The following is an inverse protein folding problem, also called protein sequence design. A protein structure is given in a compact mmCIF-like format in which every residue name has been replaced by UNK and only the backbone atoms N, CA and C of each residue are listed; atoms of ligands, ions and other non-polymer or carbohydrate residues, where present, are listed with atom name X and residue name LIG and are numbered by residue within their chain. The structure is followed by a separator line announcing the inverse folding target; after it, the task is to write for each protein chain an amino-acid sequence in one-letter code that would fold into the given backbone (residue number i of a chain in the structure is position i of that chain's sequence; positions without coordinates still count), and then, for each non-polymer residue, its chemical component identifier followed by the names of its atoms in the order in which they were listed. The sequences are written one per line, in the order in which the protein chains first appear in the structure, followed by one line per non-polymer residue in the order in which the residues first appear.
data_IF_559695746775
#
_entry.id   IF_559695746775
#
_cell.length_a   1.000
_cell.length_b   1.000
_cell.length_c   1.000
_cell.angle_alpha   90.00
_cell.angle_beta   90.00
_cell.angle_gamma   90.00
#
_symmetry.space_group_name_H-M   'P 1'
#
loop_
_entity.id
_entity.type
_entity.pdbx_description
1 polymer ?
#
# COMPACT_ATOMS: atom_id res chain seq x y z
N UNK A 1 13.46 8.56 -14.34
CA UNK A 1 12.04 8.75 -14.82
C UNK A 1 10.98 9.61 -15.36
N UNK A 2 10.66 10.24 -15.52
CA UNK A 2 9.71 11.57 -15.64
C UNK A 2 8.58 11.28 -15.58
N UNK A 3 8.04 10.63 -14.17
CA UNK A 3 6.80 11.01 -13.79
C UNK A 3 5.85 12.26 -14.29
N UNK A 4 5.09 12.03 -15.10
CA UNK A 4 4.30 12.99 -15.49
C UNK A 4 3.10 13.51 -14.68
N UNK A 5 2.45 14.29 -14.10
CA UNK A 5 1.10 14.41 -12.83
C UNK A 5 -0.01 14.04 -13.93
N UNK A 6 -1.25 13.89 -13.71
CA UNK A 6 -2.15 13.53 -14.27
C UNK A 6 -2.34 14.91 -15.07
N UNK A 7 -2.80 14.62 -15.92
CA UNK A 7 -3.49 15.66 -17.26
C UNK A 7 -4.56 16.73 -16.35
N UNK A 8 -5.19 16.87 -15.39
CA UNK A 8 -5.96 17.71 -15.01
C UNK A 8 -6.86 18.88 -15.93
N UNK A 9 -7.51 18.83 -16.65
CA UNK A 9 -8.31 20.24 -17.63
C UNK A 9 -9.20 21.12 -16.56
N UNK A 10 -9.71 20.69 -15.57
CA UNK A 10 -10.78 21.39 -14.61
C UNK A 10 -10.91 21.44 -13.00
N UNK A 11 -10.54 22.66 -12.77
CA UNK A 11 -10.61 22.85 -11.14
C UNK A 11 -11.46 21.90 -10.38
N UNK A 12 -11.55 20.47 -9.41
CA UNK A 12 -12.47 20.00 -8.64
C UNK A 12 -12.96 20.86 -8.02
N UNK A 13 -12.64 22.07 -7.42
CA UNK A 13 -13.70 23.03 -6.70
C UNK A 13 -14.85 23.86 -7.42
N UNK A 14 -14.49 24.03 -8.75
CA UNK A 14 -15.43 25.06 -8.89
C UNK A 14 -15.85 25.04 -10.58
N UNK A 15 -15.00 23.56 -10.86
CA UNK A 15 -14.91 23.28 -12.77
C UNK A 15 -14.44 24.10 -13.39
N UNK A 16 -13.84 25.37 -13.33
CA UNK A 16 -12.99 26.34 -13.74
C UNK A 16 -11.74 25.60 -14.67
N UNK A 17 -11.37 25.66 -15.68
CA UNK A 17 -9.76 25.61 -16.37
C UNK A 17 -8.64 25.60 -15.04
N UNK A 18 -7.84 24.87 -15.78
CA UNK A 18 -6.54 24.76 -15.11
C UNK A 18 -5.58 25.39 -15.84
N UNK A 19 -4.78 25.69 -15.64
CA UNK A 19 -3.45 26.16 -16.41
C UNK A 19 -2.00 25.83 -15.35
N UNK A 20 -1.10 25.62 -15.91
CA UNK A 20 0.46 25.63 -15.55
C UNK A 20 0.81 26.54 -15.05
N UNK A 21 1.57 26.97 -14.05
CA UNK A 21 2.32 28.36 -13.56
C UNK A 21 3.16 28.49 -12.56
N UNK A 22 4.03 28.81 -12.72
CA UNK A 22 5.15 28.50 -11.83
C UNK A 22 4.94 29.28 -9.98
N UNK A 23 5.28 28.45 -9.28
CA UNK A 23 4.42 28.41 -7.84
C UNK A 23 6.20 27.80 -6.83
N UNK A 24 6.78 28.98 -6.63
CA UNK A 24 8.18 28.43 -6.00
C UNK A 24 9.01 27.90 -7.16
N UNK A 25 9.34 26.68 -6.75
CA UNK A 25 10.35 26.02 -7.58
C UNK A 25 9.73 25.04 -8.32
N UNK A 26 8.38 25.04 -8.48
CA UNK A 26 7.80 24.31 -9.07
C UNK A 26 6.75 24.78 -9.94
N UNK A 27 6.21 23.65 -11.12
CA UNK A 27 5.32 24.67 -12.06
C UNK A 27 3.83 23.56 -11.20
N UNK A 28 2.78 24.73 -11.08
CA UNK A 28 1.79 23.82 -10.52
C UNK A 28 0.42 24.53 -11.36
N UNK A 29 -0.77 23.85 -11.01
CA UNK A 29 -1.59 23.90 -12.02
C UNK A 29 -2.69 24.85 -10.53
N UNK A 30 -2.99 25.67 -11.68
CA UNK A 30 -3.86 26.73 -10.96
C UNK A 30 -5.16 26.84 -11.84
N UNK A 31 -6.58 27.15 -11.03
CA UNK A 31 -7.86 27.26 -11.76
C UNK A 31 -7.79 28.94 -11.71
N UNK A 32 -8.25 29.47 -13.29
CA UNK A 32 -8.39 30.50 -13.80
C UNK A 32 -9.95 30.97 -12.85
N UNK A 33 -9.99 30.71 -12.53
CA UNK A 33 -11.67 30.89 -11.87
C UNK A 33 -12.05 31.22 -10.78
N UNK A 34 -11.24 30.24 -9.81
CA UNK A 34 -11.01 30.36 -8.29
C UNK A 34 -9.69 30.96 -7.67
N UNK A 35 -8.55 30.43 -8.55
CA UNK A 35 -7.39 30.94 -8.20
C UNK A 35 -6.93 29.67 -7.13
N UNK A 36 -7.43 28.20 -6.96
CA UNK A 36 -7.27 27.33 -6.39
C UNK A 36 -5.88 26.90 -7.01
N UNK A 37 -4.87 26.38 -5.87
CA UNK A 37 -3.88 25.72 -6.72
C UNK A 37 -3.77 23.93 -6.29
N UNK A 38 -3.98 23.51 -7.57
CA UNK A 38 -3.86 22.15 -7.73
C UNK A 38 -2.92 21.18 -7.57
N UNK A 39 -2.69 20.80 -5.89
CA UNK A 39 -1.70 19.71 -5.27
C UNK A 39 -2.05 18.49 -5.92
N UNK A 40 -1.23 17.63 -6.84
CA UNK A 40 -1.29 16.39 -6.97
C UNK A 40 0.12 15.39 -5.99
N UNK A 41 -0.42 14.81 -5.11
CA UNK A 41 -0.18 13.76 -4.00
C UNK A 41 -0.28 12.46 -4.69
N UNK A 42 0.81 11.37 -4.10
CA UNK A 42 0.63 10.06 -4.13
C UNK A 42 -0.27 9.78 -3.46
N UNK A 43 -1.25 8.49 -3.69
CA UNK A 43 -1.72 7.94 -3.05
C UNK A 43 -1.06 7.16 -1.67
N UNK A 44 -1.62 7.08 -0.44
CA UNK A 44 -1.38 6.57 0.51
C UNK A 44 -1.83 4.67 0.37
N UNK A 45 -0.82 4.04 0.59
CA UNK A 45 -1.38 2.43 0.33
C UNK A 45 -0.74 1.87 1.82
N UNK A 46 -1.49 1.00 2.30
CA UNK A 46 -1.00 0.39 3.80
C UNK A 46 -0.91 -1.04 3.27
N UNK A 47 -0.11 -2.05 3.85
CA UNK A 47 0.66 -3.68 3.92
C UNK A 47 0.23 -4.01 5.68
N UNK A 48 -0.54 -4.82 5.39
CA UNK A 48 -0.03 -5.86 6.79
C UNK A 48 1.14 -7.23 6.59
N UNK A 49 1.96 -7.08 7.21
CA UNK A 49 2.73 -8.34 7.13
C UNK A 49 2.61 -9.03 8.19
N UNK A 50 2.43 -10.10 8.13
CA UNK A 50 2.16 -11.20 9.26
C UNK A 50 3.05 -12.44 9.10
N UNK A 51 4.05 -12.95 10.34
CA UNK A 51 4.65 -13.70 10.10
C UNK A 51 4.52 -14.93 10.59
N UNK A 52 4.62 -15.92 10.08
CA UNK A 52 4.60 -17.53 11.26
C UNK A 52 5.72 -18.21 10.73
N UNK A 53 6.65 -18.34 12.20
CA UNK A 53 8.09 -18.59 11.94
C UNK A 53 8.56 -18.44 11.14
N UNK A 54 9.30 -18.75 9.83
CA UNK A 54 10.14 -18.45 9.00
C UNK A 54 9.18 -18.17 7.45
N UNK A 55 7.92 -17.89 7.76
CA UNK A 55 6.75 -17.86 6.85
C UNK A 55 5.96 -16.44 6.82
N UNK A 56 5.67 -15.79 5.69
CA UNK A 56 5.02 -14.94 6.08
C UNK A 56 3.48 -14.86 4.74
N UNK A 57 2.52 -13.98 5.41
CA UNK A 57 1.34 -14.51 4.37
C UNK A 57 1.42 -13.29 2.95
N UNK A 58 0.91 -14.02 2.21
CA UNK A 58 1.09 -13.55 0.80
C UNK A 58 -0.36 -13.68 -0.08
N UNK A 59 -0.81 -12.56 -0.67
CA UNK A 59 -2.12 -13.26 -1.40
C UNK A 59 -2.25 -13.06 -3.17
N UNK A 60 -2.63 -13.61 -3.93
CA UNK A 60 -2.16 -13.68 -5.30
C UNK A 60 -3.92 -12.97 -5.50
N UNK A 61 -3.33 -11.90 -6.94
CA UNK A 61 -4.48 -10.69 -7.34
C UNK A 61 -4.99 -11.11 -7.81
N UNK A 62 -6.48 -11.47 -7.59
CA UNK A 62 -7.74 -11.68 -8.55
C UNK A 62 -7.76 -10.55 -10.06
N UNK A 63 -7.55 -9.76 -9.97
CA UNK A 63 -7.70 -9.09 -11.81
C UNK A 63 -7.04 -7.73 -11.74
N UNK A 64 -7.00 -6.97 -12.82
CA UNK A 64 -6.84 -5.86 -12.66
C UNK A 64 -5.32 -5.92 -13.86
N UNK A 65 -4.24 -4.97 -13.63
CA UNK A 65 -2.89 -5.34 -14.55
C UNK A 65 -2.17 -5.90 -13.49
N UNK A 66 -2.34 -6.46 -12.75
CA UNK A 66 -1.17 -7.38 -11.90
C UNK A 66 -1.76 -8.70 -11.49
N UNK A 67 -3.13 -8.85 -12.55
CA UNK A 67 -3.71 -10.47 -12.47
C UNK A 67 -2.84 -11.66 -12.04
N UNK A 68 -2.79 -12.42 -11.27
CA UNK A 68 -2.32 -13.71 -11.00
C UNK A 68 -0.98 -13.30 -9.90
N UNK A 69 -0.03 -12.40 -10.02
CA UNK A 69 0.84 -11.94 -9.77
C UNK A 69 0.07 -11.86 -7.72
N UNK A 70 1.55 -11.64 -7.35
CA UNK A 70 1.47 -12.13 -5.62
C UNK A 70 1.96 -10.54 -5.00
N UNK A 71 1.63 -10.28 -3.98
CA UNK A 71 1.86 -9.17 -3.15
C UNK A 71 1.35 -9.44 -1.65
N UNK A 72 2.35 -8.41 -0.56
CA UNK A 72 1.87 -8.68 0.50
C UNK A 72 0.27 -8.05 0.77
N UNK A 73 -0.55 -8.44 1.87
CA UNK A 73 -1.87 -8.30 1.60
C UNK A 73 -2.03 -6.43 1.98
N UNK A 74 -2.73 -6.34 1.19
CA UNK A 74 -2.65 -4.25 1.10
C UNK A 74 -3.53 -3.50 0.27
N UNK A 75 -3.66 -2.39 0.79
CA UNK A 75 -4.96 -1.27 0.15
C UNK A 75 -4.75 0.04 0.13
N UNK A 76 -5.84 0.90 -0.38
CA UNK A 76 -5.53 1.86 0.12
C UNK A 76 -6.12 2.85 1.31
N UNK A 77 -5.72 4.21 1.26
CA UNK A 77 -6.47 4.57 2.74
C UNK A 77 -7.43 5.65 2.40
N UNK A 78 -8.30 5.59 3.20
CA UNK A 78 -9.59 6.68 2.47
C UNK A 78 -9.92 7.55 2.80
N UNK A 79 -10.40 8.77 2.77
CA UNK A 79 -10.28 9.79 3.00
C UNK A 79 -10.98 10.22 4.90
N UNK A 80 -10.48 10.32 5.41
CA UNK A 80 -10.55 10.72 6.90
C UNK A 80 -9.91 9.09 7.98
N UNK A 81 -9.35 8.52 6.90
CA UNK A 81 -9.49 7.16 7.91
C UNK A 81 -7.82 7.25 8.35
N UNK A 82 -7.22 6.55 9.26
CA UNK A 82 -6.45 6.24 10.16
C UNK A 82 -5.89 5.24 9.47
N UNK A 83 -4.54 5.41 8.92
CA UNK A 83 -3.54 4.42 8.38
C UNK A 83 -3.41 2.72 9.18
N UNK A 84 -3.54 2.85 10.39
CA UNK A 84 -3.76 1.73 10.78
C UNK A 84 -5.00 1.05 10.84
N UNK A 85 -6.07 2.03 11.02
CA UNK A 85 -7.60 1.27 10.96
C UNK A 85 -7.82 0.79 9.44
N UNK A 86 -7.04 1.81 8.47
CA UNK A 86 -7.05 1.11 6.83
C UNK A 86 -6.24 -0.26 6.74
N UNK A 87 -5.01 -0.08 7.41
CA UNK A 87 -4.42 -2.09 7.50
C UNK A 87 -5.07 -2.58 7.78
N UNK A 88 -5.85 -2.68 8.81
CA UNK A 88 -6.28 -3.98 9.42
C UNK A 88 -7.75 -4.06 8.57
N UNK A 89 -8.65 -3.39 8.51
CA UNK A 89 -9.69 -3.23 7.61
C UNK A 89 -9.13 -3.84 5.98
N UNK A 90 -8.22 -3.39 5.19
CA UNK A 90 -7.98 -3.74 4.22
C UNK A 90 -7.31 -5.63 4.29
N UNK A 91 -6.58 -5.67 5.57
CA UNK A 91 -6.24 -7.16 5.69
C UNK A 91 -7.40 -8.15 6.04
N UNK A 92 -8.50 -7.50 6.67
CA UNK A 92 -9.41 -8.28 6.94
C UNK A 92 -10.71 -9.20 5.85
N UNK A 93 -10.58 -7.72 5.02
CA UNK A 93 -11.14 -7.73 4.03
C UNK A 93 -10.77 -8.95 2.94
N UNK A 94 -9.24 -8.69 1.91
CA UNK A 94 -8.52 -9.33 1.85
C UNK A 94 -7.86 -10.55 2.16
N UNK A 95 -8.08 -11.00 3.66
CA UNK A 95 -7.71 -12.23 4.13
C UNK A 95 -8.34 -13.44 5.07
N UNK A 96 -10.06 -12.38 5.24
CA UNK A 96 -10.67 -13.22 6.23
C UNK A 96 -10.20 -13.08 7.80
N UNK A 97 -8.57 -12.59 7.84
CA UNK A 97 -8.19 -12.71 8.98
C UNK A 97 -8.29 -11.44 9.74
N UNK A 98 -8.67 -11.04 11.45
CA UNK A 98 -8.43 -10.08 11.66
C UNK A 98 -7.30 -10.03 12.48
N UNK A 99 -6.35 -8.40 12.22
CA UNK A 99 -5.04 -8.67 12.62
C UNK A 99 -4.90 -7.10 13.89
N UNK A 100 -4.27 -7.28 14.85
CA UNK A 100 -3.65 -6.24 15.28
C UNK A 100 -2.12 -5.34 14.81
N UNK A 101 -2.72 -4.38 14.33
CA UNK A 101 -1.62 -3.48 13.57
C UNK A 101 -0.37 -2.67 14.74
N UNK A 102 0.84 -3.12 14.52
CA UNK A 102 2.12 -3.27 15.57
C UNK A 102 2.96 -1.80 14.83
N UNK A 103 4.18 -2.24 15.07
CA UNK A 103 5.40 -0.83 14.14
C UNK A 103 4.85 -0.97 13.08
N UNK A 104 5.45 -0.35 11.83
CA UNK A 104 6.19 0.25 10.87
C UNK A 104 7.55 -0.70 10.70
N UNK A 105 7.37 -1.62 9.96
CA UNK A 105 8.47 -2.12 9.24
C UNK A 105 9.90 -1.59 8.44
N UNK A 106 7.98 -0.46 6.96
CA UNK A 106 9.14 -0.18 5.81
C UNK A 106 8.21 1.06 5.82
N UNK A 107 9.02 2.19 4.78
CA UNK A 107 7.79 2.89 4.15
C UNK A 107 9.11 3.54 3.00
N UNK A 108 7.88 2.91 1.53
CA UNK A 108 8.84 3.63 0.14
C UNK A 108 7.74 4.11 -0.65
N UNK A 109 8.22 4.57 -1.40
CA UNK A 109 7.94 5.77 -3.03
C UNK A 109 7.64 4.20 -3.53
N UNK A 110 6.51 4.35 -4.37
CA UNK A 110 6.23 3.23 -5.67
C UNK A 110 6.02 4.17 -6.63
N UNK A 111 7.12 3.78 -7.74
CA UNK A 111 7.16 4.22 -9.09
C UNK A 111 7.19 3.37 -9.94
N UNK A 112 6.62 2.26 -10.37
CA UNK A 112 6.54 1.55 -11.16
C UNK A 112 4.92 1.74 -11.83
N UNK A 113 4.14 2.40 -11.70
CA UNK A 113 2.87 2.79 -12.14
C UNK A 113 3.06 4.20 -12.19
N UNK A 114 3.75 5.02 -13.08
CA UNK A 114 4.31 6.26 -13.42
C UNK A 114 2.88 6.88 -13.47
N UNK A 115 1.09 6.69 -13.84
CA UNK A 115 0.00 7.20 -13.76
C UNK A 115 -0.51 7.18 -12.06
N UNK A 116 0.46 6.31 -11.54
CA UNK A 116 -0.22 6.48 -10.12
C UNK A 116 0.62 6.25 -9.33
N UNK A 117 1.23 7.23 -8.80
CA UNK A 117 2.18 6.94 -7.99
C UNK A 117 2.41 6.85 -6.45
N UNK A 118 2.06 6.16 -5.51
CA UNK A 118 2.11 5.90 -4.55
C UNK A 118 3.13 5.85 -2.95
N UNK A 119 2.84 6.20 -1.98
CA UNK A 119 3.56 6.27 -1.09
C UNK A 119 3.39 5.04 0.12
N UNK A 120 3.79 3.86 -0.05
CA UNK A 120 3.25 2.25 0.68
C UNK A 120 3.84 2.31 2.28
N UNK A 121 3.31 2.04 3.01
CA UNK A 121 3.48 1.89 4.83
C UNK A 121 3.45 0.17 4.86
N UNK A 122 4.18 -0.44 5.65
CA UNK A 122 3.92 -1.70 5.61
C UNK A 122 4.03 -1.61 7.24
N UNK A 123 3.44 -2.44 7.77
CA UNK A 123 2.72 -2.67 9.14
C UNK A 123 3.29 -4.22 9.60
N UNK A 124 3.82 -4.62 10.83
CA UNK A 124 3.98 -6.10 11.34
C UNK A 124 2.55 -5.81 11.78
N UNK A 125 2.03 -7.29 11.42
CA UNK A 125 0.90 -7.69 11.87
C UNK A 125 0.60 -9.21 12.89
N UNK A 126 -0.03 -9.11 13.85
CA UNK A 126 -0.19 -10.31 14.64
C UNK A 126 -1.87 -10.63 14.34
N UNK A 127 -1.57 -11.78 14.12
CA UNK A 127 -3.13 -12.16 13.79
C UNK A 127 -4.11 -12.38 15.07
N UNK A 128 -5.05 -12.25 15.03
CA UNK A 128 -5.96 -11.99 16.73
C UNK A 128 -7.48 -13.07 16.73
N UNK A 129 -7.50 -13.31 15.10
CA UNK A 129 -8.51 -14.51 14.72
C UNK A 129 -9.49 -13.99 13.66
N UNK A 130 -10.19 -15.17 13.21
CA UNK A 130 -10.59 -14.98 11.82
C UNK A 130 -10.20 -16.25 10.88
N UNK A 131 -11.14 -16.74 9.67
CA UNK A 131 -10.71 -17.94 9.03
C UNK A 131 -9.88 -17.42 7.78
N UNK A 132 -8.61 -18.27 7.25
CA UNK A 132 -7.50 -17.64 5.96
C UNK A 132 -8.25 -17.61 4.63
N UNK A 133 -9.22 -16.78 4.37
CA UNK A 133 -9.86 -17.56 3.23
C UNK A 133 -9.67 -15.89 2.08
N UNK A 134 -9.06 -16.01 0.99
CA UNK A 134 -9.10 -15.33 -0.06
C UNK A 134 -10.42 -14.09 -0.21
N UNK A 135 -10.26 -12.67 0.10
CA UNK A 135 -11.57 -12.00 -0.29
C UNK A 135 -11.30 -10.84 -1.38
N UNK A 136 -12.16 -10.15 -1.74
CA UNK A 136 -11.91 -8.77 -2.28
C UNK A 136 -10.86 -8.61 -3.10
N UNK A 137 -10.20 -8.33 -4.02
CA UNK A 137 -9.01 -7.76 -4.50
C UNK A 137 -8.37 -9.36 -4.40
N UNK A 138 -8.42 -10.56 -4.32
CA UNK A 138 -7.30 -11.85 -4.14
C UNK A 138 -8.13 -13.07 -4.48
N UNK A 139 -7.93 -13.87 -5.33
CA UNK A 139 -8.21 -14.75 -5.39
C UNK A 139 -7.87 -16.06 -4.76
N UNK A 140 -6.42 -15.97 -4.22
CA UNK A 140 -5.57 -16.98 -2.99
C UNK A 140 -5.37 -16.16 -2.53
N UNK A 141 -4.66 -17.07 -1.21
CA UNK A 141 -3.81 -16.40 0.49
C UNK A 141 -3.15 -17.34 1.04
N UNK A 142 -2.05 -17.46 1.02
CA UNK A 142 -1.18 -18.63 2.33
C UNK A 142 0.23 -17.96 2.90
N UNK A 143 0.52 -18.81 3.31
CA UNK A 143 1.65 -18.75 3.83
C UNK A 143 2.87 -19.19 3.18
N UNK A 144 4.32 -18.33 2.45
CA UNK A 144 5.16 -18.91 2.02
C UNK A 144 6.78 -18.15 2.39
N UNK A 145 7.67 -19.33 2.50
CA UNK A 145 8.86 -19.24 2.84
C UNK A 145 9.69 -17.59 2.54
N UNK A 146 10.01 -16.93 3.61
CA UNK A 146 10.62 -15.65 3.22
C UNK A 146 11.47 -15.96 2.65
N UNK A 147 12.33 -16.28 2.82
CA UNK A 147 13.93 -17.11 1.65
C UNK A 147 13.22 -17.08 -0.03
N UNK A 148 12.23 -17.83 0.01
CA UNK A 148 11.52 -18.60 -1.21
C UNK A 148 10.17 -17.57 -1.46
N UNK A 149 10.19 -16.36 -1.77
CA UNK A 149 7.87 -15.71 -1.76
C UNK A 149 8.24 -15.78 -3.46
N UNK A 150 6.44 -16.20 -3.43
CA UNK A 150 5.97 -16.35 -4.35
C UNK A 150 5.86 -15.81 -5.69
N UNK A 151 6.11 -16.37 -6.87
CA UNK A 151 6.30 -15.51 -7.87
C UNK A 151 5.12 -15.43 -8.85
N UNK A 152 5.05 -14.18 -9.74
CA UNK A 152 5.41 -13.20 -10.52
C UNK A 152 4.85 -11.79 -8.80
N UNK A 153 6.10 -11.22 -8.87
CA UNK A 153 5.21 -10.17 -7.56
C UNK A 153 4.68 -9.34 -8.38
N UNK A 154 3.64 -8.76 -7.58
CA UNK A 154 2.89 -7.62 -8.00
C UNK A 154 3.54 -6.10 -8.15
N UNK A 155 3.99 -5.73 -7.03
CA UNK A 155 5.23 -4.85 -6.76
C UNK A 155 6.12 -5.24 -6.41
N UNK A 156 7.10 -4.22 -6.92
CA UNK A 156 8.48 -4.78 -6.83
C UNK A 156 8.81 -3.89 -4.99
N UNK A 157 8.09 -3.03 -4.81
CA UNK A 157 8.49 -2.84 -3.44
C UNK A 157 8.42 -3.67 -2.40
N UNK A 158 7.42 -4.87 -2.46
CA UNK A 158 7.45 -5.83 -1.64
C UNK A 158 8.82 -6.51 -1.64
N UNK A 159 8.95 -6.98 -2.83
CA UNK A 159 10.66 -7.01 -2.39
C UNK A 159 11.64 -6.62 -1.42
N UNK A 160 11.36 -5.00 -1.62
CA UNK A 160 12.51 -4.45 -0.96
C UNK A 160 12.10 -4.43 0.68
N UNK A 161 10.72 -4.69 1.16
CA UNK A 161 10.29 -5.42 2.57
C UNK A 161 10.93 -6.93 2.62
N UNK A 162 10.64 -7.33 1.57
CA UNK A 162 11.35 -8.95 2.39
C UNK A 162 12.87 -9.28 2.34
N UNK A 163 13.91 -8.01 1.90
CA UNK A 163 15.05 -8.21 1.92
C UNK A 163 15.24 -7.33 3.19
N UNK A 164 14.35 -6.28 3.21
CA UNK A 164 14.27 -5.90 4.74
C UNK A 164 14.29 -6.91 5.95
N UNK A 165 13.28 -7.75 6.07
CA UNK A 165 12.74 -8.40 6.85
C UNK A 165 14.22 -9.78 7.09
N UNK A 166 14.52 -10.11 5.95
CA UNK A 166 15.40 -11.05 5.46
C UNK A 166 16.86 -10.69 6.72
N UNK A 167 17.45 -9.48 6.57
CA UNK A 167 18.32 -8.28 7.44
C UNK A 167 18.12 -8.71 8.78
N UNK A 168 16.92 -9.10 9.29
CA UNK A 168 16.70 -9.02 11.17
C UNK A 168 16.20 -7.28 11.36
N UNK A 169 16.31 -5.92 10.67
CA UNK A 169 16.00 -5.02 11.04
C UNK A 169 14.74 -4.69 11.41
N UNK A 170 13.41 -5.76 11.19
CA UNK A 170 12.41 -5.20 11.47
C UNK A 170 12.36 -6.15 13.05
N UNK A 171 12.05 -5.36 13.78
CA UNK A 171 11.63 -5.39 15.42
C UNK A 171 10.36 -6.17 15.64
N UNK A 172 10.29 -7.57 15.51
CA UNK A 172 8.50 -8.16 15.71
C UNK A 172 9.18 -8.11 17.06
N UNK A 173 7.71 -7.34 17.78
CA UNK A 173 7.55 -7.54 19.03
C UNK A 173 6.67 -8.61 19.02
N UNK A 174 7.68 -9.61 19.77
CA UNK A 174 6.53 -11.21 20.09
C UNK A 174 6.21 -10.50 21.49
N UNK A 175 4.79 -10.70 21.12
CA UNK A 175 3.65 -10.87 22.33
C UNK A 175 4.46 -11.82 23.43
N UNK A 176 4.51 -11.12 24.20
CA UNK A 176 4.72 -11.62 25.75
C UNK A 176 3.18 -12.53 25.82
N UNK A 177 3.62 -14.33 25.91
CA UNK A 177 3.01 -15.25 26.19
C UNK A 177 2.07 -14.80 26.92
N UNK A 178 0.41 -14.56 27.58
CA UNK A 178 -0.17 -14.05 28.58
C UNK A 178 -0.18 -15.01 29.79
N UNK A 179 0.32 -14.50 30.89
CA UNK A 179 0.34 -15.09 32.06
C UNK A 179 -1.32 -15.50 32.77
#
# INVERSE_FOLDING_TARGET
MSCTPPNYRFCPCCGGSLKTRPRGDRDRLVCQKCHEVLYVNPAVGVAVVVRREDQILWGRRKGGPYQGAWCIPCGYVEWGEDVRVAAAREFLEETGLSAEVGEVLAVHSNFHDPERLTVGIWFAGRVMGGILQAGDDLDEVGFFPLAAPPVPLAFPTDALVVAELKKGKARWTSARPDR
#
